data_IF_058060677678
#
_entry.id   IF_058060677678
#
_cell.length_a   1.000
_cell.length_b   1.000
_cell.length_c   1.000
_cell.angle_alpha   90.00
_cell.angle_beta   90.00
_cell.angle_gamma   90.00
#
_symmetry.space_group_name_H-M   'P 1'
#
loop_
_entity.id
_entity.type
_entity.pdbx_description
1 polymer ?
#
# COMPACT_ATOMS: atom_id res chain seq x y z
N UNK A 1 -2.31 -17.00 -38.11
CA UNK A 1 -1.51 -16.12 -37.48
C UNK A 1 -1.90 -15.52 -35.73
N UNK A 2 -1.03 -15.92 -34.43
CA UNK A 2 -1.80 -15.68 -33.67
C UNK A 2 -1.36 -14.24 -33.58
N UNK A 3 -2.31 -13.51 -33.09
CA UNK A 3 -2.36 -12.56 -32.58
C UNK A 3 -1.34 -11.60 -31.36
N UNK A 4 -0.88 -11.41 -31.55
CA UNK A 4 0.49 -11.41 -30.61
C UNK A 4 -0.09 -10.30 -29.47
N UNK A 5 -0.96 -10.44 -28.45
CA UNK A 5 -1.70 -9.50 -27.28
C UNK A 5 -0.28 -8.91 -26.97
N UNK A 6 -0.78 -7.56 -27.08
CA UNK A 6 -0.06 -6.71 -26.30
C UNK A 6 0.28 -6.42 -25.12
N UNK A 7 0.99 -7.16 -23.86
CA UNK A 7 1.36 -6.64 -22.69
C UNK A 7 1.16 -5.29 -22.41
N UNK A 8 -0.24 -4.98 -22.47
CA UNK A 8 -0.43 -3.75 -21.32
C UNK A 8 0.35 -3.36 -19.94
N UNK A 9 1.65 -2.89 -20.56
CA UNK A 9 2.51 -2.40 -19.64
C UNK A 9 1.68 -1.92 -18.01
N UNK A 10 1.33 -2.52 -17.22
CA UNK A 10 0.65 -1.76 -15.76
C UNK A 10 1.10 -0.41 -15.29
N UNK A 11 0.56 0.49 -15.63
CA UNK A 11 1.62 1.79 -15.46
C UNK A 11 1.62 2.23 -14.13
N UNK A 12 0.77 1.90 -13.06
CA UNK A 12 1.23 1.97 -11.57
C UNK A 12 0.93 -0.06 -10.95
N UNK A 13 1.81 0.52 -9.93
CA UNK A 13 1.89 -1.10 -9.55
C UNK A 13 0.33 -1.35 -9.05
N UNK A 14 -0.51 -2.34 -8.68
CA UNK A 14 -1.40 -3.16 -7.72
C UNK A 14 -1.47 -2.73 -6.17
N UNK A 15 -1.90 -1.69 -5.63
CA UNK A 15 -2.27 -1.55 -4.22
C UNK A 15 -3.33 -1.87 -3.89
N UNK A 16 -3.69 -2.35 -2.74
CA UNK A 16 -4.84 -3.01 -2.43
C UNK A 16 -4.63 -2.26 -0.75
N UNK A 17 -5.54 -1.08 -0.36
CA UNK A 17 -5.78 -0.19 1.16
C UNK A 17 -6.66 -1.08 1.89
N UNK A 18 -6.05 -1.32 2.48
CA UNK A 18 -6.54 -1.76 4.15
C UNK A 18 -7.65 -0.68 4.99
N UNK A 19 -8.77 -0.64 5.61
CA UNK A 19 -9.63 -0.43 6.13
C UNK A 19 -10.31 -1.65 7.49
N UNK A 20 -11.01 -0.50 8.76
CA UNK A 20 -11.84 -1.35 9.59
C UNK A 20 -13.15 -1.20 9.57
N UNK A 21 -13.37 -1.37 8.10
CA UNK A 21 -14.98 -1.35 7.44
C UNK A 21 -16.07 0.08 8.12
N UNK A 22 -15.24 0.85 9.06
CA UNK A 22 -15.99 2.68 9.73
C UNK A 22 -14.71 3.45 8.60
N UNK A 23 -14.24 3.07 7.88
CA UNK A 23 -13.37 4.25 7.60
C UNK A 23 -11.81 4.33 8.00
N UNK A 24 -11.30 3.94 8.55
CA UNK A 24 -10.20 4.17 9.84
C UNK A 24 -9.39 3.28 8.32
N UNK A 25 -8.40 3.83 8.20
CA UNK A 25 -6.84 3.92 7.20
C UNK A 25 -6.10 2.63 8.15
N UNK A 26 -5.75 1.29 7.68
CA UNK A 26 -5.09 0.70 8.49
C UNK A 26 -3.70 0.43 7.82
N UNK A 27 -3.32 0.70 6.60
CA UNK A 27 -1.91 0.36 6.00
C UNK A 27 -2.46 -0.16 4.50
N UNK A 28 -1.95 -1.05 3.66
CA UNK A 28 -1.97 -1.15 1.79
C UNK A 28 -0.96 -2.87 1.70
N UNK A 29 -1.61 -3.66 1.18
CA UNK A 29 -1.06 -4.61 0.58
C UNK A 29 -0.84 -3.95 -0.99
N UNK A 30 0.66 -3.98 -1.33
CA UNK A 30 1.15 -3.93 -2.88
C UNK A 30 2.13 -5.00 -3.38
N UNK A 31 2.39 -4.75 -4.71
CA UNK A 31 3.35 -5.48 -5.90
C UNK A 31 4.75 -4.81 -4.86
N UNK A 32 5.63 -5.56 -4.78
CA UNK A 32 6.68 -5.06 -4.52
C UNK A 32 7.49 -4.74 -5.91
N UNK A 33 8.49 -3.83 -5.71
CA UNK A 33 8.89 -3.14 -6.57
C UNK A 33 10.22 -4.27 -7.05
N UNK A 34 10.49 -4.20 -8.54
CA UNK A 34 10.95 -4.56 -9.81
C UNK A 34 12.54 -4.81 -9.33
N UNK A 35 12.80 -3.96 -8.86
CA UNK A 35 14.30 -4.42 -8.06
C UNK A 35 14.05 -5.19 -6.45
N UNK A 36 13.26 -5.76 -6.38
CA UNK A 36 13.13 -6.47 -4.93
C UNK A 36 13.53 -7.75 -5.59
N UNK A 37 14.23 -8.54 -4.16
CA UNK A 37 14.65 -10.33 -5.01
C UNK A 37 13.60 -10.98 -5.02
N UNK A 38 12.57 -10.50 -4.80
CA UNK A 38 10.65 -11.24 -4.83
C UNK A 38 9.71 -10.60 -6.08
N UNK A 39 10.21 -9.96 -7.01
CA UNK A 39 9.61 -8.98 -7.72
C UNK A 39 8.04 -9.41 -8.52
N UNK A 40 7.85 -10.57 -7.77
CA UNK A 40 6.39 -11.37 -8.31
C UNK A 40 5.75 -11.80 -7.17
N UNK A 41 5.96 -11.29 -5.90
CA UNK A 41 5.37 -10.90 -4.52
C UNK A 41 5.19 -9.50 -4.27
N UNK A 42 4.10 -9.43 -3.16
CA UNK A 42 3.50 -8.36 -2.31
C UNK A 42 4.54 -7.98 -1.10
N UNK A 43 3.77 -7.49 -0.93
CA UNK A 43 4.26 -6.65 0.68
C UNK A 43 2.98 -6.22 1.58
N UNK A 44 2.89 -6.01 3.02
CA UNK A 44 1.66 -5.30 3.38
C UNK A 44 2.70 -4.33 4.01
N UNK A 45 2.42 -2.97 4.30
CA UNK A 45 2.92 -2.51 4.75
C UNK A 45 1.15 -2.38 5.95
N UNK A 46 1.41 -1.90 7.37
CA UNK A 46 0.23 -2.13 8.20
C UNK A 46 1.08 -0.45 9.40
N UNK A 47 0.23 0.58 9.05
CA UNK A 47 0.36 1.83 9.76
C UNK A 47 0.67 1.46 11.07
N UNK A 48 1.34 1.96 12.05
CA UNK A 48 1.61 2.10 13.39
C UNK A 48 0.92 3.10 14.01
N UNK A 49 0.67 4.30 13.34
CA UNK A 49 -0.01 5.65 14.27
C UNK A 49 -1.32 5.55 13.56
N UNK A 50 -1.89 5.86 15.05
CA UNK A 50 -3.41 5.93 14.86
C UNK A 50 -4.25 4.87 14.67
N UNK A 51 -3.49 3.69 14.36
CA UNK A 51 -3.99 2.83 14.37
C UNK A 51 -4.05 1.34 15.54
N UNK A 52 -5.90 1.18 15.97
CA UNK A 52 -5.85 0.33 16.93
C UNK A 52 -5.78 -0.86 17.10
N UNK A 53 -5.78 -1.50 15.79
CA UNK A 53 -5.78 -2.88 15.53
C UNK A 53 -4.05 -3.22 14.91
N UNK A 54 -3.06 -2.11 15.61
CA UNK A 54 -1.66 -2.64 15.07
C UNK A 54 -1.37 -4.05 15.27
N UNK A 55 -1.36 -4.57 16.51
CA UNK A 55 -1.14 -5.67 17.01
C UNK A 55 -2.18 -6.87 16.76
N UNK A 56 -3.38 -6.66 16.63
CA UNK A 56 -3.60 -7.66 16.06
C UNK A 56 -3.45 -7.69 14.29
N UNK A 57 -3.58 -6.96 13.61
CA UNK A 57 -2.80 -6.91 12.29
C UNK A 57 -1.46 -7.44 12.16
N UNK A 58 -0.85 -7.00 12.93
CA UNK A 58 0.47 -7.74 12.81
C UNK A 58 0.51 -9.29 13.32
N UNK A 59 0.33 -9.72 14.38
CA UNK A 59 -0.44 -11.37 14.74
C UNK A 59 -1.11 -11.63 13.47
N UNK A 60 -2.43 -10.99 12.83
CA UNK A 60 -3.12 -11.69 11.66
C UNK A 60 -1.62 -11.99 10.61
N UNK A 61 -0.96 -11.05 10.06
CA UNK A 61 -0.18 -10.91 9.08
C UNK A 61 1.40 -11.95 9.72
N UNK A 62 1.53 -12.18 10.26
CA UNK A 62 3.51 -12.16 11.04
C UNK A 62 3.65 -13.64 10.19
N UNK A 63 2.56 -15.01 9.93
CA UNK A 63 2.94 -15.91 9.36
C UNK A 63 2.96 -16.14 7.69
N UNK A 64 2.39 -14.98 6.95
CA UNK A 64 2.12 -14.89 5.51
C UNK A 64 3.88 -14.27 5.22
N UNK A 65 4.53 -13.74 5.88
CA UNK A 65 6.17 -13.22 5.06
C UNK A 65 7.12 -13.96 5.63
N UNK A 66 8.34 -13.98 5.08
CA UNK A 66 9.35 -14.76 5.64
C UNK A 66 10.00 -13.35 6.57
N UNK A 67 9.61 -11.93 6.19
CA UNK A 67 10.54 -11.04 6.49
C UNK A 67 9.22 -10.33 7.60
N UNK A 68 9.78 -9.86 8.61
CA UNK A 68 9.02 -8.60 9.45
C UNK A 68 10.36 -7.78 9.77
N UNK A 69 9.73 -6.46 9.19
CA UNK A 69 10.63 -5.09 9.35
C UNK A 69 9.78 -4.43 10.59
N UNK A 70 10.25 -4.17 11.67
CA UNK A 70 9.26 -2.86 12.48
C UNK A 70 10.16 -1.10 12.01
N UNK A 71 9.67 -0.77 11.70
CA UNK A 71 10.01 0.72 11.44
C UNK A 71 10.24 1.43 12.37
N UNK A 72 11.14 3.11 12.52
CA UNK A 72 10.79 3.32 13.98
C UNK A 72 9.67 3.64 14.41
N UNK A 73 9.87 4.15 16.00
CA UNK A 73 8.66 4.98 16.63
C UNK A 73 8.96 6.74 15.88
N UNK A 74 7.47 6.92 16.04
CA UNK A 74 7.49 8.48 15.74
C UNK A 74 8.21 9.10 16.94
N UNK A 75 8.81 10.35 16.88
CA UNK A 75 9.19 11.69 17.59
C UNK A 75 8.55 11.93 19.01
N UNK A 76 7.10 11.79 19.03
CA UNK A 76 5.96 12.01 19.29
C UNK A 76 5.68 10.30 20.52
N UNK A 77 6.57 9.29 19.90
CA UNK A 77 6.27 8.27 20.73
C UNK A 77 5.62 6.96 20.39
N UNK A 78 4.34 7.58 19.19
CA UNK A 78 3.78 6.93 18.74
C UNK A 78 4.47 5.73 17.87
N UNK A 79 3.66 4.25 17.73
CA UNK A 79 4.25 3.47 17.13
C UNK A 79 4.64 4.19 15.78
N UNK A 80 5.86 2.47 15.41
CA UNK A 80 6.42 2.83 13.77
C UNK A 80 4.84 1.91 13.27
N UNK A 81 5.26 2.05 11.99
CA UNK A 81 4.16 1.10 11.07
C UNK A 81 5.46 -0.48 10.83
N UNK A 82 4.47 -1.26 10.17
CA UNK A 82 5.13 -2.70 10.07
C UNK A 82 5.38 -2.98 8.18
N UNK A 83 6.21 -3.70 8.30
CA UNK A 83 6.08 -4.08 6.89
C UNK A 83 6.37 -5.61 6.70
N UNK A 84 5.46 -6.59 6.38
CA UNK A 84 6.09 -7.88 6.03
C UNK A 84 5.84 -8.33 4.58
N UNK A 85 6.89 -9.07 4.30
CA UNK A 85 7.50 -9.33 3.23
C UNK A 85 8.55 -10.55 2.69
N UNK A 86 8.43 -11.15 1.59
CA UNK A 86 7.20 -11.44 0.67
C UNK A 86 5.99 -12.05 0.91
N UNK A 87 5.05 -11.67 0.21
CA UNK A 87 3.72 -12.64 0.73
C UNK A 87 2.84 -12.61 -0.74
N UNK A 88 2.46 -13.63 -0.05
CA UNK A 88 1.18 -13.81 -1.46
C UNK A 88 0.21 -13.06 -1.56
N UNK A 89 -0.69 -12.26 -2.42
CA UNK A 89 -1.72 -11.37 -2.45
C UNK A 89 -3.16 -12.07 -1.81
N UNK A 90 -3.26 -13.73 -2.58
CA UNK A 90 -4.63 -13.95 -2.40
C UNK A 90 -4.84 -14.20 -0.99
N UNK A 91 -3.67 -15.02 -0.41
CA UNK A 91 -3.45 -15.55 0.60
C UNK A 91 -3.49 -14.22 1.73
N UNK A 92 -3.39 -13.16 1.40
CA UNK A 92 -3.06 -11.79 2.87
C UNK A 92 -4.27 -11.17 2.43
N UNK A 93 -5.18 -11.20 1.19
CA UNK A 93 -6.50 -10.53 1.12
C UNK A 93 -7.50 -11.52 2.05
N UNK A 94 -7.51 -13.25 1.72
CA UNK A 94 -8.56 -13.73 2.40
C UNK A 94 -8.30 -13.56 4.09
N UNK A 95 -7.43 -13.70 4.89
CA UNK A 95 -6.97 -13.26 6.16
C UNK A 95 -7.75 -12.11 6.45
N UNK A 96 -7.06 -10.97 5.48
CA UNK A 96 -7.64 -9.89 6.14
C UNK A 96 -8.98 -10.00 6.14
N UNK A 97 -9.60 -10.20 5.17
CA UNK A 97 -11.20 -10.51 4.81
C UNK A 97 -12.15 -11.64 6.02
N UNK A 98 -10.94 -12.48 6.33
CA UNK A 98 -11.49 -13.21 7.25
C UNK A 98 -11.67 -12.72 8.89
N UNK A 99 -10.39 -11.54 9.30
CA UNK A 99 -10.46 -11.17 10.44
C UNK A 99 -11.49 -9.30 10.17
N UNK A 100 -12.39 -9.94 9.31
CA UNK A 100 -13.11 -8.57 9.63
C UNK A 100 -13.19 -7.30 9.14
N UNK A 101 -11.77 -6.88 8.42
CA UNK A 101 -11.12 -5.81 7.78
C UNK A 101 -11.80 -5.93 6.20
N UNK A 102 -11.61 -4.96 5.59
CA UNK A 102 -11.77 -4.51 4.19
C UNK A 102 -10.57 -4.05 3.16
N UNK A 103 -10.70 -4.69 2.11
CA UNK A 103 -9.44 -4.23 1.11
C UNK A 103 -10.05 -3.26 -0.26
N UNK A 104 -9.44 -2.14 -0.66
CA UNK A 104 -9.96 -1.30 -1.39
C UNK A 104 -8.76 -1.56 -2.50
N UNK A 105 -9.24 -2.13 -3.92
CA UNK A 105 -8.12 -1.89 -4.51
C UNK A 105 -8.11 -0.64 -5.20
N UNK A 106 -6.70 -0.09 -4.98
CA UNK A 106 -6.69 2.00 -6.19
C UNK A 106 -6.50 1.43 -7.32
N UNK A 107 -7.37 2.65 -8.02
CA UNK A 107 -7.81 2.91 -9.40
C UNK A 107 -6.48 3.75 -9.75
N UNK A 108 -6.37 3.57 -11.45
CA UNK A 108 -5.23 4.22 -11.97
C UNK A 108 -5.44 5.97 -11.47
N UNK A 109 -6.59 6.61 -11.31
CA UNK A 109 -7.34 7.84 -11.01
C UNK A 109 -6.92 8.24 -9.68
N UNK A 110 -6.93 6.79 -8.40
CA UNK A 110 -6.77 7.05 -7.15
C UNK A 110 -4.41 7.62 -7.17
N UNK A 111 -3.81 6.59 -7.71
CA UNK A 111 -2.65 7.27 -8.38
C UNK A 111 -2.68 8.19 -8.92
N UNK A 112 -2.80 8.53 -9.95
CA UNK A 112 -2.85 10.42 -10.69
C UNK A 112 -3.28 11.48 -9.89
N UNK A 113 -4.02 11.24 -8.65
CA UNK A 113 -4.53 11.73 -7.93
C UNK A 113 -3.35 12.22 -6.59
N UNK A 114 -2.76 11.28 -5.85
CA UNK A 114 -2.17 10.67 -5.38
C UNK A 114 -0.60 11.86 -5.81
N UNK A 115 -0.11 11.54 -7.00
CA UNK A 115 0.74 12.23 -7.52
C UNK A 115 0.55 13.61 -7.71
N UNK A 116 -0.40 14.03 -8.38
CA UNK A 116 -0.37 15.51 -8.29
C UNK A 116 -0.80 15.96 -7.06
N UNK A 117 -1.21 15.37 -5.91
CA UNK A 117 -0.93 16.37 -4.48
C UNK A 117 0.48 16.33 -3.88
N UNK A 118 1.12 15.46 -4.24
CA UNK A 118 2.52 15.56 -3.59
C UNK A 118 3.30 16.60 -5.07
N UNK A 119 3.39 16.61 -6.29
CA UNK A 119 3.34 17.79 -7.13
C UNK A 119 3.26 19.35 -6.62
N UNK A 120 1.83 19.28 -5.70
CA UNK A 120 1.43 20.32 -4.98
C UNK A 120 2.29 20.81 -3.64
N UNK A 121 2.78 19.71 -2.87
CA UNK A 121 3.91 20.17 -2.01
C UNK A 121 5.20 20.25 -2.38
N UNK A 122 5.75 19.98 -3.11
CA UNK A 122 6.73 19.76 -3.70
C UNK A 122 6.72 21.66 -3.91
N UNK A 123 6.20 22.04 -4.79
CA UNK A 123 6.03 23.19 -5.47
C UNK A 123 5.80 24.24 -4.55
N UNK A 124 4.84 24.21 -3.20
CA UNK A 124 4.89 24.76 -2.07
C UNK A 124 6.06 25.34 -1.52
N UNK A 125 6.65 24.27 -1.44
CA UNK A 125 8.40 23.96 -0.62
C UNK A 125 8.98 25.09 -1.87
N UNK A 126 8.88 25.02 -3.36
CA UNK A 126 9.85 25.49 -4.11
C UNK A 126 9.82 26.43 -5.35
N UNK A 127 8.79 27.00 -5.18
CA UNK A 127 8.30 27.54 -6.78
C UNK A 127 7.45 27.03 -7.65
N UNK A 128 6.47 27.89 -8.37
CA UNK A 128 5.86 27.48 -9.35
C UNK A 128 5.17 26.81 -9.49
N UNK A 129 3.68 26.36 -9.05
CA UNK A 129 2.28 25.75 -9.65
C UNK A 129 2.20 25.47 -11.00
N UNK A 130 2.08 23.91 -11.20
CA UNK A 130 1.79 23.15 -12.39
C UNK A 130 0.34 23.29 -11.86
N UNK A 131 -0.01 23.92 -13.29
CA UNK A 131 -1.87 24.13 -13.38
C UNK A 131 -2.67 22.74 -14.06
N UNK A 132 -3.28 22.06 -12.96
CA UNK A 132 -3.77 20.54 -13.79
C UNK A 132 -5.17 21.00 -13.98
N UNK A 133 -6.00 20.63 -15.22
CA UNK A 133 -7.23 21.34 -15.67
C UNK A 133 -7.52 20.36 -15.20
N UNK A 134 -9.05 20.61 -14.16
CA UNK A 134 -10.22 19.44 -13.73
C UNK A 134 -10.97 19.12 -15.03
N UNK A 135 -11.09 17.78 -15.66
CA UNK A 135 -11.69 17.41 -16.49
C UNK A 135 -12.65 17.24 -15.89
#
# INVERSE_FOLDING_TARGET
MPEDTKDDKKKYPEVWRMFDGVGTYLGYISENPESSPAPDKFHILINGRENPYLDELVWTFHTLGENIYELPEHSDGEPGSYVIAPIDKEEALDMLTDSGFMAVLSSDDDHEELIREIDKLETIKGGESKRYSRS
#
